data_IF_925963036085
#
_entry.id   IF_925963036085
#
_cell.length_a   1.000
_cell.length_b   1.000
_cell.length_c   1.000
_cell.angle_alpha   90.00
_cell.angle_beta   90.00
_cell.angle_gamma   90.00
#
_symmetry.space_group_name_H-M   'P 1'
#
loop_
_entity.id
_entity.type
_entity.pdbx_description
1 polymer ?
#
# COMPACT_ATOMS: atom_id res chain seq x y z
N UNK A 1 -13.54 48.29 24.69
CA UNK A 1 -12.99 47.08 25.23
C UNK A 1 -13.25 46.03 25.83
N UNK A 2 -12.76 44.62 24.98
CA UNK A 2 -13.47 43.01 24.86
C UNK A 2 -13.06 42.85 26.78
N UNK A 3 -13.69 41.98 26.93
CA UNK A 3 -14.06 41.58 28.30
C UNK A 3 -12.72 40.35 28.20
N UNK A 4 -11.56 40.75 29.14
CA UNK A 4 -10.48 38.90 29.02
C UNK A 4 -10.64 38.59 30.10
N UNK A 5 -10.88 37.08 30.27
CA UNK A 5 -10.71 36.11 31.14
C UNK A 5 -9.66 35.37 31.16
N UNK A 6 -8.83 35.31 32.12
CA UNK A 6 -7.84 35.17 32.41
C UNK A 6 -7.89 33.98 33.36
N UNK A 7 -7.43 32.74 33.15
CA UNK A 7 -7.74 31.27 33.71
C UNK A 7 -6.72 30.51 34.25
N UNK A 8 -6.47 30.07 35.15
CA UNK A 8 -5.06 29.47 35.55
C UNK A 8 -5.45 27.79 35.44
N UNK A 9 -4.03 27.01 35.08
CA UNK A 9 -4.29 26.10 34.58
C UNK A 9 -2.71 25.21 35.12
N UNK A 10 -2.70 23.80 35.78
CA UNK A 10 -1.32 23.79 36.35
C UNK A 10 -0.62 22.68 35.72
N UNK A 11 0.38 23.06 35.79
CA UNK A 11 1.03 22.81 34.48
C UNK A 11 1.42 21.17 33.98
N UNK A 12 1.01 20.26 35.16
CA UNK A 12 0.73 18.90 34.65
C UNK A 12 -0.06 18.83 33.77
N UNK A 13 -1.04 19.22 33.20
CA UNK A 13 -2.40 19.53 32.80
C UNK A 13 -2.04 19.66 31.18
N UNK A 14 -0.75 20.05 30.80
CA UNK A 14 -0.15 20.82 29.87
C UNK A 14 0.79 19.72 28.64
N UNK A 15 0.55 19.75 27.60
CA UNK A 15 1.05 18.74 26.98
C UNK A 15 2.29 19.16 26.99
N UNK A 16 3.75 18.53 26.76
CA UNK A 16 4.90 18.74 26.70
C UNK A 16 5.06 19.68 25.62
N UNK A 17 6.60 20.72 25.63
CA UNK A 17 6.58 22.10 25.21
C UNK A 17 6.72 21.07 23.70
N UNK A 18 6.15 21.75 23.05
CA UNK A 18 6.21 21.64 21.21
C UNK A 18 6.89 22.69 20.84
N UNK A 19 8.63 22.44 20.50
CA UNK A 19 9.24 23.14 19.71
C UNK A 19 8.97 23.02 18.46
N UNK A 20 8.78 24.47 18.13
CA UNK A 20 8.25 25.02 16.32
C UNK A 20 10.01 25.66 15.94
N UNK A 21 9.66 25.63 14.94
CA UNK A 21 11.09 26.41 14.35
C UNK A 21 11.16 27.75 14.91
N UNK A 22 9.71 28.45 15.53
CA UNK A 22 10.08 30.07 15.76
C UNK A 22 9.94 30.04 17.26
N UNK A 23 10.37 30.48 18.15
CA UNK A 23 10.58 31.02 19.50
C UNK A 23 9.52 31.15 20.76
N UNK A 24 8.74 30.53 20.07
CA UNK A 24 7.31 30.21 20.48
C UNK A 24 7.13 29.01 20.94
N UNK A 25 6.64 28.43 22.41
CA UNK A 25 6.19 27.19 22.84
C UNK A 25 4.88 27.18 22.98
N UNK A 26 4.19 26.30 22.01
CA UNK A 26 3.08 26.49 22.43
C UNK A 26 2.73 24.76 23.49
N UNK A 27 1.69 24.95 24.32
CA UNK A 27 1.59 24.43 25.28
C UNK A 27 0.25 24.04 25.16
N UNK A 28 -0.42 22.79 24.69
CA UNK A 28 -2.41 22.75 24.67
C UNK A 28 -2.29 21.73 25.62
N UNK A 29 -3.76 21.83 26.12
CA UNK A 29 -3.79 20.63 27.00
C UNK A 29 -4.00 19.47 27.11
N UNK A 30 -3.11 18.54 27.97
CA UNK A 30 -3.15 17.44 27.83
C UNK A 30 -4.39 16.10 27.38
N UNK A 31 -5.74 16.67 27.71
CA UNK A 31 -6.81 16.30 27.08
C UNK A 31 -7.15 16.60 25.26
N UNK A 32 -6.89 17.84 25.16
CA UNK A 32 -6.74 18.37 23.45
C UNK A 32 -5.93 17.89 22.79
N UNK A 33 -4.69 17.56 23.47
CA UNK A 33 -3.75 16.88 22.37
C UNK A 33 -3.83 14.87 22.65
N UNK A 34 -4.52 14.65 23.81
CA UNK A 34 -4.35 12.82 23.91
C UNK A 34 -5.74 12.69 22.30
N UNK A 35 -7.18 13.49 22.34
CA UNK A 35 -8.14 13.59 21.67
C UNK A 35 -7.70 13.35 20.26
N UNK A 36 -6.70 14.37 19.70
CA UNK A 36 -6.10 14.93 18.62
C UNK A 36 -5.50 13.31 18.44
N UNK A 37 -4.01 12.94 19.30
CA UNK A 37 -3.91 11.79 18.76
C UNK A 37 -4.82 10.94 18.33
N UNK A 38 -5.71 10.38 19.23
CA UNK A 38 -7.35 9.37 18.76
C UNK A 38 -7.40 9.86 17.65
N UNK A 39 -7.78 11.15 17.23
CA UNK A 39 -8.40 11.22 16.05
C UNK A 39 -7.05 11.14 14.80
N UNK A 40 -5.99 10.95 15.14
CA UNK A 40 -5.07 10.82 13.89
C UNK A 40 -4.75 9.27 13.93
N UNK A 41 -4.51 8.45 15.02
CA UNK A 41 -4.97 7.52 14.80
C UNK A 41 -6.35 6.80 13.92
N UNK A 42 -7.23 7.00 14.65
CA UNK A 42 -8.73 6.76 13.95
C UNK A 42 -8.46 6.94 12.65
N UNK A 43 -8.18 7.86 11.84
CA UNK A 43 -7.94 8.55 10.26
C UNK A 43 -6.68 7.54 9.99
N UNK A 44 -5.48 6.92 10.44
CA UNK A 44 -4.62 6.23 9.81
C UNK A 44 -5.20 4.69 9.85
N UNK A 45 -6.22 4.42 10.93
CA UNK A 45 -6.61 2.69 10.33
C UNK A 45 -7.80 3.42 9.33
N UNK A 46 -8.46 4.31 9.62
CA UNK A 46 -9.42 4.62 8.24
C UNK A 46 -8.94 4.26 6.72
N UNK A 47 -7.45 5.15 7.00
CA UNK A 47 -6.79 5.22 5.83
C UNK A 47 -6.42 3.82 5.12
N UNK A 48 -6.18 2.88 6.20
CA UNK A 48 -5.54 1.70 6.16
C UNK A 48 -6.52 0.44 5.39
N UNK A 49 -8.16 0.81 5.66
CA UNK A 49 -8.70 -0.24 5.76
C UNK A 49 -9.84 0.72 4.51
N UNK A 50 -8.93 1.00 3.75
CA UNK A 50 -9.75 1.64 2.61
C UNK A 50 -9.56 0.66 1.23
N UNK A 51 -9.10 -0.69 1.40
CA UNK A 51 -9.06 -1.50 0.72
C UNK A 51 -9.68 -2.46 0.97
N UNK A 52 -11.08 -2.47 0.05
CA UNK A 52 -12.04 -4.11 0.24
C UNK A 52 -11.47 -5.47 0.30
N UNK A 53 -11.95 -6.37 1.02
CA UNK A 53 -12.09 -8.07 0.90
C UNK A 53 -11.63 -8.34 -0.08
N UNK A 54 -10.35 -8.69 -0.74
CA UNK A 54 -10.49 -9.48 -1.92
C UNK A 54 -9.82 -8.64 -2.98
N UNK A 55 -9.72 -7.35 -2.68
CA UNK A 55 -8.96 -5.90 -3.29
C UNK A 55 -7.77 -6.04 -2.95
N UNK A 56 -6.67 -5.52 -3.55
CA UNK A 56 -4.94 -5.31 -3.98
C UNK A 56 -4.96 -3.67 -4.36
N UNK A 57 -3.88 -2.93 -3.44
CA UNK A 57 -3.59 -1.90 -3.71
C UNK A 57 -2.29 -1.69 -5.20
N UNK A 58 -2.20 -1.70 -6.08
CA UNK A 58 -1.75 -1.47 -7.29
C UNK A 58 -1.30 -0.02 -8.02
N UNK A 59 -0.22 -0.06 -8.63
CA UNK A 59 -0.26 1.29 -9.37
C UNK A 59 -1.38 1.69 -10.81
N UNK A 60 -1.08 2.37 -11.05
CA UNK A 60 -2.37 2.90 -11.86
C UNK A 60 -1.64 2.43 -13.33
N UNK A 61 -1.03 2.75 -13.29
CA UNK A 61 -0.39 1.68 -14.81
C UNK A 61 0.53 0.67 -14.23
N UNK A 62 0.90 -0.21 -14.71
CA UNK A 62 1.70 -1.13 -14.92
C UNK A 62 2.36 -1.42 -16.46
N UNK A 63 3.67 -1.47 -16.31
CA UNK A 63 4.10 -1.49 -18.07
C UNK A 63 4.70 -2.30 -17.95
N UNK A 64 4.34 -3.46 -19.21
CA UNK A 64 4.94 -4.79 -19.24
C UNK A 64 6.03 -4.54 -20.12
N UNK A 65 6.77 -5.23 -20.28
CA UNK A 65 8.14 -5.37 -21.21
C UNK A 65 7.79 -6.44 -22.41
N UNK A 66 8.56 -6.68 -23.55
CA UNK A 66 8.11 -8.05 -24.21
C UNK A 66 7.48 -8.90 -23.48
N UNK A 67 8.65 -9.27 -22.48
CA UNK A 67 8.70 -10.72 -21.59
C UNK A 67 7.95 -10.99 -20.98
N UNK A 68 7.44 -10.12 -20.24
CA UNK A 68 6.43 -10.23 -19.68
C UNK A 68 5.21 -10.42 -20.25
N UNK A 69 4.90 -9.72 -21.56
CA UNK A 69 3.88 -10.37 -22.18
C UNK A 69 3.98 -11.91 -22.90
N UNK A 70 5.24 -12.36 -23.59
CA UNK A 70 5.73 -13.20 -23.40
C UNK A 70 5.54 -15.08 -22.05
N UNK A 71 5.88 -14.16 -21.25
CA UNK A 71 5.35 -14.90 -19.86
C UNK A 71 3.81 -15.06 -20.29
N UNK A 72 3.09 -14.17 -19.67
CA UNK A 72 1.47 -14.12 -20.11
C UNK A 72 0.96 -15.26 -21.49
N UNK A 73 1.63 -15.20 -22.78
CA UNK A 73 1.37 -16.21 -23.67
C UNK A 73 2.13 -17.60 -23.33
N UNK A 74 3.01 -17.98 -22.66
CA UNK A 74 3.40 -19.32 -22.25
C UNK A 74 2.20 -19.76 -21.18
N UNK A 75 1.35 -18.94 -20.34
CA UNK A 75 0.64 -19.71 -19.11
C UNK A 75 -0.45 -19.56 -19.92
N UNK A 76 -1.03 -18.74 -21.05
CA UNK A 76 -2.56 -19.01 -21.51
C UNK A 76 -2.44 -19.24 -23.21
N UNK A 77 -1.41 -18.91 -24.14
CA UNK A 77 -1.53 -19.33 -25.13
C UNK A 77 -1.36 -18.04 -26.10
N UNK A 78 -0.69 -18.34 -27.07
CA UNK A 78 -0.84 -16.49 -27.75
C UNK A 78 -1.92 -17.16 -29.22
N UNK A 79 -2.82 -18.12 -29.46
CA UNK A 79 -3.92 -18.20 -30.54
C UNK A 79 -3.07 -18.86 -31.54
N UNK A 80 -1.76 -19.40 -31.85
CA UNK A 80 -0.61 -19.93 -32.52
C UNK A 80 -0.97 -21.04 -32.68
N UNK A 81 -0.93 -21.88 -33.87
CA UNK A 81 -0.46 -23.33 -33.95
C UNK A 81 0.47 -23.85 -33.35
N UNK A 82 1.53 -23.09 -34.58
CA UNK A 82 3.05 -23.22 -33.97
C UNK A 82 3.72 -22.08 -32.75
N UNK A 83 3.04 -21.54 -31.71
CA UNK A 83 3.34 -20.74 -31.03
C UNK A 83 3.10 -21.89 -29.52
N UNK A 84 2.56 -21.27 -28.64
CA UNK A 84 1.61 -21.57 -27.06
C UNK A 84 1.15 -21.96 -27.18
N UNK A 85 0.13 -22.17 -28.89
CA UNK A 85 -1.20 -22.75 -28.45
C UNK A 85 -2.25 -22.42 -28.64
N UNK A 86 -3.66 -22.70 -28.80
CA UNK A 86 -4.87 -21.08 -28.35
C UNK A 86 -4.40 -21.14 -27.57
N UNK A 87 -5.23 -19.72 -27.40
CA UNK A 87 -5.64 -18.74 -26.29
C UNK A 87 -6.19 -20.04 -25.24
N UNK A 88 -6.10 -19.88 -23.74
CA UNK A 88 -6.70 -21.10 -22.60
C UNK A 88 -6.72 -20.01 -21.34
N UNK A 89 -7.92 -20.10 -20.48
CA UNK A 89 -8.34 -19.27 -19.31
C UNK A 89 -6.82 -18.95 -18.42
N UNK A 90 -6.53 -17.92 -17.70
CA UNK A 90 -5.76 -17.89 -16.85
C UNK A 90 -6.10 -16.91 -15.51
N UNK A 91 -5.30 -17.17 -14.38
CA UNK A 91 -5.89 -16.51 -13.34
C UNK A 91 -4.62 -15.69 -12.81
N UNK A 92 -5.36 -14.03 -13.33
CA UNK A 92 -4.40 -12.88 -12.84
C UNK A 92 -4.50 -12.68 -10.98
N UNK A 93 -3.35 -12.47 -10.59
CA UNK A 93 -3.23 -12.03 -9.02
C UNK A 93 -2.55 -11.17 -8.60
N UNK A 94 -2.34 -10.40 -7.25
CA UNK A 94 -1.57 -9.56 -6.66
C UNK A 94 -0.93 -10.03 -5.59
N UNK A 95 0.27 -10.19 -5.40
CA UNK A 95 0.54 -10.83 -3.86
C UNK A 95 2.27 -11.50 -4.09
N UNK A 96 2.54 -12.09 -2.73
CA UNK A 96 3.97 -12.68 -2.68
C UNK A 96 3.87 -14.33 -3.69
N UNK A 97 5.22 -14.54 -4.34
CA UNK A 97 5.44 -16.10 -4.71
C UNK A 97 6.89 -15.56 -4.07
N UNK A 98 7.05 -17.26 -3.98
CA UNK A 98 8.41 -17.67 -3.45
C UNK A 98 8.66 -18.76 -4.04
N UNK A 99 10.11 -18.28 -4.81
CA UNK A 99 10.52 -18.74 -5.95
C UNK A 99 11.55 -19.82 -5.12
N UNK A 100 12.04 -21.05 -5.77
CA UNK A 100 12.87 -22.25 -5.62
C UNK A 100 14.37 -21.21 -5.13
N UNK A 101 14.60 -20.51 -5.14
CA UNK A 101 16.17 -19.93 -3.95
C UNK A 101 15.61 -19.50 -2.48
N UNK A 102 14.08 -19.56 -2.66
CA UNK A 102 14.09 -19.01 -1.10
C UNK A 102 13.69 -17.86 -1.57
N UNK A 103 13.51 -16.61 -1.88
CA UNK A 103 13.47 -15.45 -2.53
C UNK A 103 11.99 -15.09 -2.45
N UNK A 104 11.40 -14.15 -1.93
CA UNK A 104 9.90 -13.74 -2.35
C UNK A 104 10.05 -12.29 -3.09
N UNK A 105 8.80 -12.14 -3.98
CA UNK A 105 8.65 -11.14 -4.70
C UNK A 105 7.22 -10.81 -4.75
N UNK A 106 6.93 -9.94 -4.83
CA UNK A 106 5.75 -8.90 -4.72
C UNK A 106 5.43 -8.42 -5.82
N UNK A 107 4.30 -8.66 -6.40
CA UNK A 107 4.13 -8.34 -8.21
C UNK A 107 2.60 -8.73 -8.50
N UNK A 108 2.62 -8.73 -9.94
CA UNK A 108 1.38 -8.84 -10.65
C UNK A 108 2.00 -10.37 -11.04
N UNK A 109 1.25 -11.16 -10.66
CA UNK A 109 1.64 -12.85 -11.09
C UNK A 109 0.40 -13.68 -11.86
N UNK A 110 0.61 -14.65 -12.49
CA UNK A 110 -0.05 -15.33 -13.69
C UNK A 110 0.23 -16.87 -13.82
N UNK A 111 -1.04 -17.40 -13.29
CA UNK A 111 -0.97 -18.86 -13.59
C UNK A 111 -2.12 -19.46 -14.69
N UNK A 112 -1.75 -20.71 -15.57
CA UNK A 112 -2.78 -21.86 -16.37
C UNK A 112 -4.04 -21.83 -15.34
N UNK A 113 -5.48 -21.71 -15.85
CA UNK A 113 -6.85 -22.09 -14.80
C UNK A 113 -6.39 -23.63 -15.32
N UNK A 114 -6.24 -23.97 -16.18
CA UNK A 114 -6.42 -25.43 -16.51
C UNK A 114 -5.15 -26.12 -15.70
N UNK A 115 -4.24 -25.77 -15.59
CA UNK A 115 -2.79 -26.53 -15.07
C UNK A 115 -2.20 -26.11 -13.56
N UNK A 116 -3.18 -25.60 -12.68
CA UNK A 116 -2.87 -25.04 -11.47
C UNK A 116 -1.72 -25.72 -10.76
N UNK A 117 -1.53 -26.65 -10.85
CA UNK A 117 -0.39 -27.71 -10.51
C UNK A 117 1.17 -27.11 -10.98
N UNK A 118 1.19 -26.20 -12.18
CA UNK A 118 2.43 -25.54 -12.46
C UNK A 118 2.62 -24.52 -12.26
N UNK A 119 1.89 -23.95 -11.40
CA UNK A 119 1.98 -22.99 -10.00
C UNK A 119 2.09 -21.19 -10.83
N UNK A 120 2.49 -20.25 -10.31
CA UNK A 120 2.66 -19.31 -10.86
C UNK A 120 3.83 -18.57 -11.33
N UNK A 121 3.75 -17.81 -12.13
CA UNK A 121 4.76 -16.49 -12.88
C UNK A 121 4.81 -15.57 -12.54
N UNK A 122 5.83 -14.79 -11.94
CA UNK A 122 5.98 -13.50 -11.82
C UNK A 122 5.78 -12.63 -13.12
N UNK A 123 4.86 -11.90 -13.42
CA UNK A 123 4.88 -11.19 -14.44
C UNK A 123 5.52 -9.71 -14.93
N UNK A 124 5.40 -9.41 -13.70
CA UNK A 124 5.88 -7.87 -13.17
C UNK A 124 5.72 -7.88 -11.73
N UNK A 125 7.27 -6.95 -11.31
CA UNK A 125 7.56 -6.88 -9.76
C UNK A 125 6.94 -5.38 -9.06
N UNK A 126 6.33 -4.69 -8.05
CA UNK A 126 6.60 -3.83 -7.81
C UNK A 126 6.10 -3.73 -6.21
N UNK A 127 6.06 -2.48 -5.28
CA UNK A 127 6.47 -2.30 -4.25
C UNK A 127 5.07 -2.64 -3.51
N UNK A 128 4.90 -3.57 -2.46
CA UNK A 128 3.73 -3.87 -2.00
C UNK A 128 3.01 -3.18 -1.15
N UNK A 129 3.38 -1.40 -1.09
CA UNK A 129 3.12 -0.71 -0.49
C UNK A 129 3.76 0.93 -1.46
N UNK A 130 3.19 1.64 -1.15
CA UNK A 130 3.27 3.02 -1.73
C UNK A 130 4.41 3.73 -0.79
N UNK A 131 5.71 3.59 -1.20
CA UNK A 131 6.83 3.90 -0.71
C UNK A 131 5.85 5.93 0.11
N UNK A 132 6.05 5.84 1.83
CA UNK A 132 5.54 6.51 2.58
C UNK A 132 6.72 7.88 1.84
N UNK A 133 5.51 9.13 0.83
CA UNK A 133 5.88 9.81 0.38
C UNK A 133 7.42 10.48 1.21
N UNK A 134 8.43 10.88 0.98
CA UNK A 134 8.60 11.95 0.76
C UNK A 134 8.17 13.33 0.12
N UNK A 135 8.03 14.14 0.74
CA UNK A 135 6.54 14.70 0.11
C UNK A 135 7.70 15.50 -0.91
N UNK A 136 7.30 16.12 -2.07
CA UNK A 136 8.09 16.74 -2.91
C UNK A 136 7.19 18.06 -2.36
#
# INVERSE_FOLDING_TARGET
MKEVKIYTIVSDQLSPPITGESFCTDMVRHSDYAELEAKYAALSAVRARAIPEGYALVPQQIFLEPSDIESICSQCGDGHESGYGDFTDGLLWVGNIQHDDGSIVHGLHISSADYTEEGGVTVCEFAAQPRKGVAA
#
